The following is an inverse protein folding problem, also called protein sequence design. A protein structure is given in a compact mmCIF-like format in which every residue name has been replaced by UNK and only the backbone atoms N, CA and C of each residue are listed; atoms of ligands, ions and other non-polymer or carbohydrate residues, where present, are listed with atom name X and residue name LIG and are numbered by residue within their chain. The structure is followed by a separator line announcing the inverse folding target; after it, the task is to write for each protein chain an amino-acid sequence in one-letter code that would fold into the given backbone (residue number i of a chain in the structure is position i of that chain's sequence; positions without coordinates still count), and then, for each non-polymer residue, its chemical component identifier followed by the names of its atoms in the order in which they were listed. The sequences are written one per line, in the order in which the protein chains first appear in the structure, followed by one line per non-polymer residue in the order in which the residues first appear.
data_IF_794898143249
#
_entry.id   IF_794898143249
#
_cell.length_a   1.000
_cell.length_b   1.000
_cell.length_c   1.000
_cell.angle_alpha   90.00
_cell.angle_beta   90.00
_cell.angle_gamma   90.00
#
_symmetry.space_group_name_H-M   'P 1'
#
loop_
_entity.id
_entity.type
_entity.pdbx_description
1 polymer ?
#
# COMPACT_ATOMS: atom_id res chain seq x y z
N UNK A 1 -5.32 11.07 -16.37
CA UNK A 1 -3.64 10.53 -17.00
C UNK A 1 -2.81 9.93 -15.30
N UNK A 2 -3.13 10.86 -14.45
CA UNK A 2 -1.95 10.33 -13.41
C UNK A 2 -2.57 8.54 -12.76
N UNK A 3 -3.59 8.50 -12.48
CA UNK A 3 -4.39 7.69 -12.10
C UNK A 3 -3.90 6.03 -13.01
N UNK A 4 -4.18 6.74 -14.58
CA UNK A 4 -4.01 5.51 -15.69
C UNK A 4 -2.47 4.76 -15.36
N UNK A 5 -1.23 5.84 -14.99
CA UNK A 5 -0.32 5.41 -14.57
C UNK A 5 0.59 4.61 -13.50
N UNK A 6 -0.53 5.11 -12.57
CA UNK A 6 -0.20 4.05 -10.86
C UNK A 6 -1.12 2.93 -11.29
N UNK A 7 -2.10 3.03 -12.17
CA UNK A 7 -3.15 1.67 -12.68
C UNK A 7 -1.79 0.68 -13.06
N UNK A 8 -1.01 1.16 -13.97
CA UNK A 8 -0.42 0.53 -14.90
C UNK A 8 0.99 0.05 -13.82
N UNK A 9 1.39 0.85 -13.54
CA UNK A 9 3.22 0.44 -12.86
C UNK A 9 2.05 -0.70 -11.84
N UNK A 10 1.22 -0.09 -10.36
CA UNK A 10 0.72 -1.17 -9.87
C UNK A 10 0.50 -2.77 -10.37
N UNK A 11 0.12 -2.81 -11.65
CA UNK A 11 -0.42 -4.08 -12.54
C UNK A 11 1.13 -4.65 -12.59
N UNK A 12 1.97 -4.06 -12.92
CA UNK A 12 3.56 -4.39 -12.85
C UNK A 12 3.99 -5.46 -11.71
N UNK A 13 3.56 -4.68 -10.74
CA UNK A 13 3.95 -5.23 -9.46
C UNK A 13 2.46 -6.23 -8.63
N UNK A 14 1.81 -6.64 -9.93
CA UNK A 14 0.79 -7.62 -9.68
C UNK A 14 -0.09 -6.95 -8.12
N UNK A 15 -0.77 -5.77 -8.26
CA UNK A 15 -1.87 -5.19 -7.44
C UNK A 15 -2.23 -4.50 -7.95
N UNK A 16 -3.97 -4.45 -7.80
CA UNK A 16 -4.97 -3.41 -8.45
C UNK A 16 -4.54 -1.89 -7.60
N UNK A 17 -5.21 -1.03 -8.57
CA UNK A 17 -5.10 0.10 -7.70
C UNK A 17 -5.85 0.60 -6.61
N UNK A 18 -7.08 0.37 -6.50
CA UNK A 18 -7.78 0.33 -5.14
C UNK A 18 -7.07 -0.48 -4.22
N UNK A 19 -6.59 -1.36 -4.11
CA UNK A 19 -5.92 -1.95 -3.15
C UNK A 19 -4.67 -1.29 -2.98
N UNK A 20 -3.77 -1.20 -3.91
CA UNK A 20 -2.35 -0.21 -3.82
C UNK A 20 -2.59 1.01 -2.89
N UNK A 21 -4.32 2.04 -3.27
CA UNK A 21 -4.29 2.79 -2.84
C UNK A 21 -4.59 2.98 -1.15
N UNK A 22 -5.78 1.92 -1.17
CA UNK A 22 -6.49 1.23 -0.02
C UNK A 22 -4.88 1.07 1.35
N UNK A 23 -4.65 0.62 0.76
CA UNK A 23 -3.51 -0.29 1.69
C UNK A 23 -1.94 0.95 2.04
N UNK A 24 -1.69 1.80 1.35
CA UNK A 24 -1.04 2.70 1.59
C UNK A 24 -1.85 3.34 2.66
N UNK A 25 -2.72 4.51 2.65
CA UNK A 25 -3.95 4.83 3.60
C UNK A 25 -4.00 4.03 4.86
N UNK A 26 -4.34 2.99 4.82
CA UNK A 26 -4.37 2.24 6.48
C UNK A 26 -2.35 2.03 6.91
N UNK A 27 -1.58 2.32 5.64
CA UNK A 27 0.22 2.43 6.74
C UNK A 27 0.45 3.80 6.86
N UNK A 28 -0.85 4.86 6.91
CA UNK A 28 -0.39 6.23 7.09
C UNK A 28 0.37 6.98 6.42
N UNK A 29 0.94 6.45 4.77
CA UNK A 29 1.78 6.94 3.45
C UNK A 29 0.20 7.94 3.02
N UNK A 30 0.61 8.97 3.31
CA UNK A 30 -0.07 10.31 2.49
C UNK A 30 0.60 10.68 1.01
N UNK A 31 0.41 9.86 0.25
CA UNK A 31 1.22 10.17 -1.36
C UNK A 31 -0.16 10.46 -2.19
N UNK A 32 0.29 12.17 -1.87
CA UNK A 32 -0.72 12.65 -3.59
C UNK A 32 -0.58 11.37 -4.50
N UNK A 33 -1.70 11.53 -5.59
CA UNK A 33 -1.98 11.08 -7.41
C UNK A 33 -0.70 11.19 -8.15
N UNK A 34 -0.21 12.70 -8.31
CA UNK A 34 0.75 13.27 -8.70
C UNK A 34 1.97 12.78 -8.40
N UNK A 35 2.58 12.51 -7.10
CA UNK A 35 4.03 12.04 -6.75
C UNK A 35 3.86 10.63 -7.19
N UNK A 36 2.71 9.96 -6.71
CA UNK A 36 2.85 8.81 -7.24
C UNK A 36 3.33 8.20 -8.64
N UNK A 37 2.44 8.87 -9.00
CA UNK A 37 2.88 8.72 -10.76
C UNK A 37 4.14 9.08 -11.14
N UNK A 38 4.48 10.11 -10.80
CA UNK A 38 6.34 10.88 -10.80
C UNK A 38 7.06 9.62 -10.07
N UNK A 39 7.00 8.87 -9.38
CA UNK A 39 7.57 7.66 -8.57
C UNK A 39 7.91 6.86 -9.58
N UNK A 40 6.46 6.71 -10.07
CA UNK A 40 6.21 5.59 -10.76
C UNK A 40 7.26 4.84 -11.92
N UNK A 41 7.11 6.48 -12.74
CA UNK A 41 8.02 6.97 -13.84
C UNK A 41 9.67 7.07 -13.14
N UNK A 42 9.87 7.93 -12.67
CA UNK A 42 11.55 8.80 -12.19
C UNK A 42 12.17 7.90 -11.34
N UNK A 43 11.22 6.81 -10.57
CA UNK A 43 11.98 6.00 -9.29
C UNK A 43 11.17 4.72 -9.20
N UNK A 44 11.73 3.80 -10.29
CA UNK A 44 10.51 2.77 -10.22
C UNK A 44 10.69 1.37 -8.87
N UNK A 45 12.40 1.88 -8.44
CA UNK A 45 12.99 1.28 -6.96
C UNK A 45 12.00 1.63 -5.95
N UNK A 46 11.66 2.49 -5.48
CA UNK A 46 10.59 3.49 -4.50
C UNK A 46 9.16 2.83 -4.96
N UNK A 47 9.04 3.54 -6.19
CA UNK A 47 7.32 2.57 -6.19
C UNK A 47 7.36 1.29 -6.02
N UNK A 48 8.28 0.12 -5.92
CA UNK A 48 8.11 -1.25 -6.19
C UNK A 48 8.30 -1.22 -4.33
N UNK A 49 9.20 -0.42 -3.91
CA UNK A 49 9.13 -0.42 -2.31
C UNK A 49 8.03 -0.36 -1.58
N UNK A 50 7.03 0.71 -2.47
CA UNK A 50 5.54 1.11 -2.00
C UNK A 50 4.75 -0.08 -2.42
N UNK A 51 4.81 -0.34 -3.39
CA UNK A 51 3.91 -2.22 -3.99
C UNK A 51 4.11 -2.98 -2.64
N UNK A 52 5.15 -3.32 -2.52
CA UNK A 52 5.74 -4.07 -1.68
C UNK A 52 5.08 -4.21 -0.22
N UNK A 53 4.86 -3.04 0.06
CA UNK A 53 4.47 -2.52 1.42
C UNK A 53 2.58 -2.56 2.00
N UNK A 54 2.23 -2.01 0.37
CA UNK A 54 1.03 -2.42 0.27
C UNK A 54 0.19 -4.00 0.05
N UNK A 55 1.14 -4.74 -0.70
CA UNK A 55 1.20 -5.95 -0.45
C UNK A 55 1.08 -6.85 0.70
N UNK A 56 2.17 -6.15 1.99
CA UNK A 56 2.28 -7.27 3.22
C UNK A 56 1.12 -6.18 3.88
N UNK A 57 0.63 -5.01 3.78
CA UNK A 57 -0.16 -4.38 5.03
C UNK A 57 -1.61 -5.21 4.40
N UNK A 58 -1.85 -5.52 2.98
CA UNK A 58 -3.51 -6.25 2.15
C UNK A 58 -2.98 -7.77 3.20
N UNK A 59 -2.08 -8.38 3.32
CA UNK A 59 -1.90 -9.39 3.85
C UNK A 59 -1.90 -9.49 4.94
N UNK A 60 -1.62 -8.97 5.87
CA UNK A 60 -1.96 -8.65 7.57
C UNK A 60 -3.33 -8.29 7.58
N UNK A 61 -3.93 -8.04 6.95
CA UNK A 61 -5.84 -7.54 6.90
C UNK A 61 -5.82 -8.71 6.72
N UNK A 62 -6.02 -9.45 6.12
CA UNK A 62 -6.64 -10.99 5.59
C UNK A 62 -6.32 -11.98 6.88
N UNK A 63 -4.99 -11.78 7.44
CA UNK A 63 -4.49 -13.23 8.30
C UNK A 63 -5.32 -12.52 9.94
N UNK A 64 -5.54 -11.20 9.71
CA UNK A 64 -6.51 -10.70 10.99
C UNK A 64 -7.92 -10.97 11.07
N UNK A 65 -8.44 -11.44 9.99
CA UNK A 65 -9.49 -11.00 9.31
C UNK A 65 -10.09 -12.12 9.38
N UNK A 66 -9.17 -13.41 9.60
CA UNK A 66 -9.91 -14.85 8.95
C UNK A 66 -8.85 -15.24 10.86
N UNK A 67 -8.02 -14.74 11.69
CA UNK A 67 -8.03 -15.11 12.89
C UNK A 67 -9.55 -14.87 13.60
N UNK A 68 -9.50 -15.50 14.96
CA UNK A 68 -10.29 -15.56 16.28
C UNK A 68 -9.86 -13.97 16.94
N UNK A 69 -9.13 -13.18 16.27
CA UNK A 69 -9.11 -12.36 17.03
C UNK A 69 -8.33 -11.85 18.26
N UNK A 70 -7.63 -13.04 18.94
CA UNK A 70 -6.51 -13.28 20.07
C UNK A 70 -5.20 -12.68 18.98
N UNK A 71 -4.84 -13.33 18.20
CA UNK A 71 -3.37 -13.08 17.64
C UNK A 71 -3.20 -11.45 18.10
N UNK A 72 -1.65 -10.80 17.66
CA UNK A 72 -1.11 -10.13 17.87
C UNK A 72 -1.40 -8.98 16.70
N UNK A 73 -1.57 -8.08 16.42
CA UNK A 73 -1.69 -6.80 15.43
C UNK A 73 -0.60 -6.97 14.76
N UNK A 74 -0.77 -7.19 13.33
CA UNK A 74 0.69 -7.36 12.14
C UNK A 74 1.38 -6.01 12.74
N UNK A 75 2.43 -5.80 11.98
CA UNK A 75 3.88 -5.09 12.35
C UNK A 75 3.61 -3.44 11.18
N UNK A 76 2.68 -3.80 10.36
CA UNK A 76 2.50 -2.41 9.51
C UNK A 76 1.20 -2.69 9.97
N UNK A 77 0.16 -2.91 10.49
CA UNK A 77 -1.00 -2.83 10.85
C UNK A 77 -0.80 -1.99 12.23
N UNK A 78 -0.45 -1.69 12.95
CA UNK A 78 -0.11 -0.79 13.94
C UNK A 78 0.00 1.13 13.24
N UNK A 79 -0.84 1.64 13.87
CA UNK A 79 -1.11 3.14 13.68
C UNK A 79 -0.33 3.82 14.95
N UNK A 80 0.44 4.78 14.31
CA UNK A 80 1.04 5.46 15.45
C UNK A 80 -0.03 6.63 15.78
N UNK A 81 -0.30 7.05 17.15
CA UNK A 81 -1.61 7.98 18.23
C UNK A 81 -0.62 9.09 18.50
N UNK A 82 -0.92 10.30 17.55
CA UNK A 82 -0.20 11.69 17.72
C UNK A 82 -1.35 12.10 18.53
N UNK A 83 -0.40 12.17 20.02
CA UNK A 83 -1.05 12.88 21.45
C UNK A 83 -0.88 14.44 21.08
#
# INVERSE_FOLDING_TARGET
LWISRVTAASQEHGLKYPAFILNLIKCQVELNRKVLADLAIYEPKTFKSLAALAKRRRQEGFAAALGDGKEPEGIFSRVVQHL
#
